data_IF_305721088001
#
_entry.id   IF_305721088001
#
_cell.length_a   1.000
_cell.length_b   1.000
_cell.length_c   1.000
_cell.angle_alpha   90.00
_cell.angle_beta   90.00
_cell.angle_gamma   90.00
#
_symmetry.space_group_name_H-M   'P 1'
#
loop_
_entity.id
_entity.type
_entity.pdbx_description
1 polymer ?
#
# COMPACT_ATOMS: atom_id res chain seq x y z
N UNK A 1 -17.42 -8.59 -15.11
CA UNK A 1 -16.40 -9.80 -15.17
C UNK A 1 -15.03 -9.54 -14.56
N UNK A 2 -14.68 -10.03 -13.12
CA UNK A 2 -13.45 -9.35 -12.63
C UNK A 2 -13.08 -11.08 -12.48
N UNK A 3 -12.20 -11.19 -13.05
CA UNK A 3 -11.47 -12.67 -12.70
C UNK A 3 -10.85 -12.92 -11.48
N UNK A 4 -11.49 -13.43 -10.62
CA UNK A 4 -10.71 -13.95 -9.23
C UNK A 4 -9.49 -14.61 -9.17
N UNK A 5 -8.29 -13.93 -9.12
CA UNK A 5 -6.98 -14.87 -9.37
C UNK A 5 -6.64 -15.45 -8.27
N UNK A 6 -7.33 -17.01 -7.66
CA UNK A 6 -6.24 -17.26 -6.91
C UNK A 6 -5.62 -17.74 -6.23
N UNK A 7 -4.87 -17.26 -5.58
CA UNK A 7 -3.39 -17.30 -5.00
C UNK A 7 -2.98 -18.95 -4.36
N UNK A 8 -2.63 -19.64 -5.53
CA UNK A 8 -2.07 -21.01 -5.22
C UNK A 8 -1.03 -20.84 -3.63
N UNK A 9 -0.82 -20.75 -2.78
CA UNK A 9 -0.36 -21.50 -1.95
C UNK A 9 -0.16 -22.89 -2.18
N UNK A 10 1.17 -22.56 -2.76
CA UNK A 10 2.02 -24.17 -2.82
C UNK A 10 2.62 -24.47 -1.23
N UNK A 11 1.95 -24.79 -0.89
CA UNK A 11 2.38 -25.98 0.65
C UNK A 11 3.89 -26.97 -0.02
N UNK A 12 5.03 -26.62 0.33
CA UNK A 12 6.08 -26.97 0.68
C UNK A 12 6.09 -28.03 1.33
N UNK A 13 5.57 -29.75 1.37
CA UNK A 13 5.53 -30.95 2.04
C UNK A 13 6.61 -31.37 2.57
N UNK A 14 7.26 -31.55 3.85
CA UNK A 14 8.15 -32.33 4.11
C UNK A 14 8.00 -34.23 3.72
N UNK A 15 9.07 -34.51 3.50
CA UNK A 15 8.82 -35.92 3.10
C UNK A 15 8.51 -36.85 3.93
N UNK A 16 7.10 -37.54 4.11
CA UNK A 16 7.06 -38.39 4.71
C UNK A 16 5.54 -38.36 5.50
N UNK A 17 4.59 -37.32 5.30
CA UNK A 17 3.62 -37.61 5.92
C UNK A 17 2.03 -37.81 4.93
N UNK A 18 1.81 -38.91 4.83
CA UNK A 18 0.88 -39.69 4.18
C UNK A 18 -0.69 -39.58 5.08
N UNK A 19 -1.43 -38.44 4.79
CA UNK A 19 -2.72 -37.85 5.31
C UNK A 19 -3.67 -39.35 4.93
N UNK A 20 -4.66 -39.67 6.16
CA UNK A 20 -5.07 -40.60 6.19
C UNK A 20 -6.84 -39.87 5.16
N UNK A 21 -7.55 -40.63 4.38
CA UNK A 21 -8.59 -39.94 3.76
C UNK A 21 -9.22 -39.53 4.46
N UNK A 22 -9.31 -38.63 5.29
CA UNK A 22 -11.00 -37.77 6.02
C UNK A 22 -10.38 -36.32 6.33
N UNK A 23 -9.01 -36.33 6.58
CA UNK A 23 -8.64 -34.87 7.66
C UNK A 23 -8.61 -33.82 6.73
N UNK A 24 -8.15 -33.81 5.65
CA UNK A 24 -7.55 -32.36 4.80
C UNK A 24 -8.56 -31.72 4.52
N UNK A 25 -9.94 -32.25 4.10
CA UNK A 25 -11.35 -31.11 4.25
C UNK A 25 -11.83 -30.67 5.20
N UNK A 26 -11.76 -31.03 6.50
CA UNK A 26 -11.93 -30.28 7.49
C UNK A 26 -11.56 -29.16 8.16
N UNK A 27 -9.61 -29.49 8.31
CA UNK A 27 -8.51 -28.68 8.47
C UNK A 27 -8.41 -27.38 7.64
N UNK A 28 -8.44 -27.64 5.91
CA UNK A 28 -8.54 -26.49 4.97
C UNK A 28 -10.03 -25.43 5.37
N UNK A 29 -10.89 -26.22 5.97
CA UNK A 29 -12.25 -25.42 5.71
C UNK A 29 -12.23 -24.86 7.14
N UNK A 30 -12.01 -24.87 8.11
CA UNK A 30 -11.84 -24.09 9.48
C UNK A 30 -10.43 -23.22 9.02
N UNK A 31 -9.47 -23.25 8.43
CA UNK A 31 -8.48 -22.32 8.66
C UNK A 31 -9.28 -20.94 7.29
N UNK A 32 -9.85 -21.46 6.47
CA UNK A 32 -10.69 -20.32 5.61
C UNK A 32 -12.14 -19.43 6.13
N UNK A 33 -12.28 -20.57 7.31
CA UNK A 33 -13.62 -19.63 8.03
C UNK A 33 -12.84 -19.20 9.22
N UNK A 34 -11.87 -19.20 9.90
CA UNK A 34 -11.25 -18.31 11.02
C UNK A 34 -10.70 -17.05 10.13
N UNK A 35 -9.89 -17.29 8.70
CA UNK A 35 -9.29 -16.21 8.14
C UNK A 35 -10.58 -15.21 7.74
N UNK A 36 -11.88 -15.63 7.18
CA UNK A 36 -12.79 -14.69 7.04
C UNK A 36 -13.18 -13.92 8.05
N UNK A 37 -13.47 -14.67 9.80
CA UNK A 37 -13.93 -13.97 10.89
C UNK A 37 -13.03 -12.97 10.64
N UNK A 38 -11.82 -13.41 11.15
CA UNK A 38 -10.83 -12.18 11.47
C UNK A 38 -10.56 -11.07 10.57
N UNK A 39 -10.85 -11.31 9.08
CA UNK A 39 -11.27 -10.25 8.21
C UNK A 39 -12.32 -9.64 8.43
N UNK A 40 -13.77 -10.29 8.83
CA UNK A 40 -14.63 -9.50 8.55
C UNK A 40 -14.50 -8.81 10.07
N UNK A 41 -13.90 -9.39 11.48
CA UNK A 41 -13.87 -8.56 12.15
C UNK A 41 -13.09 -7.20 12.28
N UNK A 42 -11.94 -7.37 10.84
CA UNK A 42 -11.05 -6.15 11.10
C UNK A 42 -11.43 -5.29 10.23
N UNK A 43 -12.48 -5.42 9.13
CA UNK A 43 -13.09 -4.36 8.48
C UNK A 43 -14.05 -3.78 9.23
N UNK A 44 -15.12 -4.73 10.47
CA UNK A 44 -15.84 -3.72 10.89
C UNK A 44 -15.76 -3.39 12.03
N UNK A 45 -14.69 -2.54 12.20
CA UNK A 45 -14.43 -1.74 13.38
C UNK A 45 -13.80 -0.29 12.19
N UNK A 46 -13.49 -0.13 11.33
CA UNK A 46 -12.98 1.13 10.30
C UNK A 46 -14.33 1.57 9.83
N UNK A 47 -14.78 3.05 10.32
CA UNK A 47 -15.59 4.05 9.41
C UNK A 47 -14.90 3.98 8.12
N UNK A 48 -15.37 2.92 6.93
CA UNK A 48 -14.69 3.21 5.58
C UNK A 48 -14.67 4.37 4.96
N UNK A 49 -16.17 5.21 5.30
CA UNK A 49 -16.42 6.17 4.52
C UNK A 49 -15.88 8.02 4.87
N UNK A 50 -15.35 7.41 6.23
CA UNK A 50 -14.85 8.71 6.78
C UNK A 50 -13.62 8.39 6.50
N UNK A 51 -12.81 7.52 6.42
CA UNK A 51 -11.20 6.81 5.83
C UNK A 51 -10.87 7.53 4.52
N UNK A 52 -12.23 6.90 3.71
CA UNK A 52 -12.36 7.59 2.02
C UNK A 52 -12.03 8.35 2.33
N UNK A 53 -13.14 9.38 2.68
CA UNK A 53 -12.94 11.38 2.79
C UNK A 53 -11.24 11.94 3.53
N UNK A 54 -10.53 10.88 4.40
CA UNK A 54 -9.09 11.08 4.95
C UNK A 54 -8.40 10.90 3.24
N UNK A 55 -8.57 9.89 2.54
CA UNK A 55 -7.56 9.74 1.47
C UNK A 55 -8.27 10.84 0.41
N UNK A 56 -9.22 11.20 0.17
CA UNK A 56 -9.60 11.95 -0.50
C UNK A 56 -8.60 13.31 -0.08
N UNK A 57 -8.70 13.75 0.71
CA UNK A 57 -8.74 15.27 1.41
C UNK A 57 -6.74 15.09 0.96
N UNK A 58 -6.30 14.11 1.35
CA UNK A 58 -4.44 13.58 1.55
C UNK A 58 -4.49 13.70 -0.32
N UNK A 59 -5.23 13.26 -1.10
CA UNK A 59 -5.10 13.65 -2.67
C UNK A 59 -5.37 14.44 -2.90
N UNK A 60 -6.23 15.15 -2.62
CA UNK A 60 -6.36 16.81 -3.00
C UNK A 60 -5.28 17.39 -2.48
N UNK A 61 -4.92 17.58 -1.69
CA UNK A 61 -3.62 18.63 -0.94
C UNK A 61 -2.33 17.59 -1.50
N UNK A 62 -2.42 16.75 -1.81
CA UNK A 62 -1.23 16.10 -2.78
C UNK A 62 -1.17 16.66 -3.80
N UNK A 63 -2.03 17.33 -4.87
CA UNK A 63 -2.30 17.50 -6.08
C UNK A 63 -1.99 18.56 -6.36
N UNK A 64 -2.13 19.51 -5.39
CA UNK A 64 -2.10 21.19 -5.11
C UNK A 64 -0.61 21.31 -5.15
N UNK A 65 0.18 20.26 -4.33
CA UNK A 65 1.39 20.65 -3.83
C UNK A 65 2.39 19.93 -4.87
N UNK A 66 2.16 18.78 -5.99
CA UNK A 66 3.15 18.01 -6.40
C UNK A 66 3.88 18.41 -7.52
N UNK A 67 3.17 20.12 -8.25
CA UNK A 67 4.13 20.61 -9.42
C UNK A 67 3.84 19.87 -10.91
N UNK A 68 2.70 18.97 -10.82
CA UNK A 68 2.70 18.16 -11.75
C UNK A 68 3.28 16.67 -11.69
N UNK A 69 4.30 16.39 -10.88
CA UNK A 69 4.83 15.22 -10.75
C UNK A 69 4.31 14.30 -10.22
N UNK A 70 4.33 13.31 -10.70
CA UNK A 70 3.79 11.63 -10.14
C UNK A 70 4.42 11.12 -8.73
N UNK A 71 5.90 11.10 -9.20
CA UNK A 71 6.19 10.65 -7.96
C UNK A 71 6.22 11.66 -6.88
N UNK A 72 6.34 12.98 -6.58
CA UNK A 72 6.08 13.58 -5.98
C UNK A 72 4.36 13.55 -5.65
N UNK A 73 3.79 13.32 -5.74
CA UNK A 73 2.27 13.63 -5.64
C UNK A 73 2.04 12.19 -4.69
N UNK A 74 2.78 11.17 -5.08
CA UNK A 74 2.87 9.63 -4.70
C UNK A 74 3.24 9.76 -3.32
N UNK A 75 4.63 10.48 -3.45
CA UNK A 75 5.46 11.16 -1.97
C UNK A 75 4.76 11.56 -0.68
N UNK A 76 3.82 12.74 -1.67
CA UNK A 76 3.16 13.66 -0.34
C UNK A 76 1.69 12.83 0.18
N UNK A 77 1.24 12.14 -0.85
CA UNK A 77 0.19 11.38 -0.86
C UNK A 77 0.14 9.93 0.21
N UNK A 78 1.20 9.55 0.15
CA UNK A 78 1.17 8.16 0.77
C UNK A 78 1.97 8.53 2.30
N UNK A 79 3.02 10.10 2.22
CA UNK A 79 3.48 10.34 3.61
C UNK A 79 2.17 10.48 4.30
N UNK A 80 1.31 11.27 4.05
CA UNK A 80 0.20 11.80 4.61
C UNK A 80 -1.00 10.95 5.12
N UNK A 81 -0.80 9.64 4.08
CA UNK A 81 -1.71 8.38 4.70
C UNK A 81 -0.83 7.80 5.76
N UNK A 82 0.09 7.31 5.71
CA UNK A 82 1.13 6.90 6.42
C UNK A 82 0.98 7.71 8.19
N UNK A 83 0.93 8.74 8.00
CA UNK A 83 0.87 9.70 9.36
C UNK A 83 -0.80 9.38 9.92
N UNK A 84 -1.98 9.58 8.76
CA UNK A 84 -3.22 8.79 9.42
C UNK A 84 -3.29 7.54 10.33
N UNK A 85 -2.58 6.61 8.83
CA UNK A 85 -2.91 5.25 9.62
C UNK A 85 -1.97 5.21 11.17
N UNK A 86 -0.79 5.98 10.95
CA UNK A 86 -0.08 5.37 12.58
C UNK A 86 -1.15 5.99 14.03
N UNK A 87 -2.41 6.64 13.40
CA UNK A 87 -3.27 7.20 14.75
C UNK A 87 -4.45 6.01 15.13
N UNK A 88 -4.56 5.47 13.63
CA UNK A 88 -5.57 4.13 14.02
C UNK A 88 -5.20 3.16 14.94
N UNK A 89 -5.82 2.37 15.57
CA UNK A 89 -5.58 1.26 16.14
C UNK A 89 -4.92 -0.03 15.42
N UNK A 90 -3.56 -0.39 15.79
CA UNK A 90 -3.09 -1.51 14.98
C UNK A 90 -3.59 -2.68 14.12
N UNK A 91 -5.05 -3.01 14.70
CA UNK A 91 -5.81 -4.04 13.74
C UNK A 91 -6.95 -3.44 13.04
N UNK A 92 -7.04 -2.07 12.46
CA UNK A 92 -7.08 -1.03 11.42
C UNK A 92 -6.47 -1.09 10.43
N UNK A 93 -4.83 -0.52 10.52
CA UNK A 93 -4.02 -0.06 9.70
C UNK A 93 -3.62 -0.89 8.53
N UNK A 94 -3.70 -2.17 8.34
CA UNK A 94 -3.44 -2.72 7.23
C UNK A 94 -4.55 -2.79 6.26
N UNK A 95 -6.09 -2.14 6.85
CA UNK A 95 -7.52 -2.40 6.00
C UNK A 95 -7.53 -1.02 5.55
N UNK A 96 -6.99 0.15 6.69
CA UNK A 96 -6.83 1.49 6.21
C UNK A 96 -5.81 1.85 4.83
N UNK A 97 -4.32 0.84 4.94
CA UNK A 97 -3.89 0.91 3.97
C UNK A 97 -4.23 0.89 2.43
N UNK A 98 -5.05 -0.73 2.75
CA UNK A 98 -5.92 -1.48 1.54
C UNK A 98 -6.80 -0.52 0.58
N UNK A 99 -7.29 0.73 1.65
CA UNK A 99 -8.45 1.38 1.35
C UNK A 99 -7.64 2.46 0.19
N UNK A 100 -6.10 2.81 0.71
CA UNK A 100 -5.77 4.35 0.35
C UNK A 100 -4.92 3.66 -1.31
N UNK A 101 -4.75 2.24 -1.07
CA UNK A 101 -4.16 1.53 -2.32
C UNK A 101 -5.24 1.91 -3.45
N UNK A 102 -6.31 1.23 -3.04
CA UNK A 102 -7.97 1.52 -4.18
C UNK A 102 -8.15 2.77 -4.55
N UNK A 103 -7.74 3.45 -3.51
CA UNK A 103 -8.69 4.97 -4.18
C UNK A 103 -7.39 5.88 -4.35
N UNK A 104 -6.02 5.88 -4.30
CA UNK A 104 -5.05 6.54 -4.68
C UNK A 104 -3.89 5.62 -5.17
N UNK A 105 -2.66 6.26 -5.25
CA UNK A 105 -1.66 5.42 -5.56
C UNK A 105 -0.77 5.53 -4.20
N UNK A 106 -1.16 5.11 -3.50
CA UNK A 106 -0.48 4.89 -1.86
C UNK A 106 0.72 3.65 -2.24
N UNK A 107 2.30 4.65 -2.10
CA UNK A 107 2.93 3.18 -1.74
C UNK A 107 3.60 3.64 -0.42
N UNK A 108 4.20 1.70 -0.38
CA UNK A 108 4.65 1.72 1.23
C UNK A 108 6.19 2.08 0.86
N UNK A 109 6.74 2.88 2.53
CA UNK A 109 7.57 3.95 2.61
C UNK A 109 8.97 3.36 1.67
N UNK A 110 9.24 1.97 1.64
CA UNK A 110 9.70 0.69 0.93
C UNK A 110 10.55 1.38 -0.83
N UNK A 111 8.83 1.38 -0.92
CA UNK A 111 8.47 1.71 -2.68
C UNK A 111 8.91 2.93 -3.02
N UNK A 112 8.67 3.74 -1.86
CA UNK A 112 9.02 5.49 -2.39
C UNK A 112 10.64 5.56 -2.26
N UNK A 113 11.17 4.95 -1.41
CA UNK A 113 12.65 5.10 -0.98
C UNK A 113 13.29 4.28 -2.39
N UNK A 114 12.70 3.24 -2.78
CA UNK A 114 13.43 2.85 -3.95
C UNK A 114 13.46 3.42 -5.40
N UNK A 115 12.04 4.54 -5.12
CA UNK A 115 12.23 5.28 -6.43
C UNK A 115 12.81 6.39 -6.23
N UNK A 116 13.42 6.64 -4.70
CA UNK A 116 14.27 8.19 -4.39
C UNK A 116 15.49 8.08 -4.85
N UNK A 117 16.09 6.41 -4.43
CA UNK A 117 17.36 6.00 -4.95
C UNK A 117 17.33 5.93 -6.59
N UNK A 118 16.34 5.61 -7.01
CA UNK A 118 16.70 5.21 -8.54
C UNK A 118 16.62 6.69 -9.55
N UNK A 119 15.57 7.90 -8.95
CA UNK A 119 15.65 9.21 -9.28
C UNK A 119 16.85 9.91 -9.04
N UNK A 120 17.67 9.62 -8.31
CA UNK A 120 19.39 10.40 -7.34
C UNK A 120 20.17 9.42 -8.23
N UNK A 121 20.24 8.58 -9.09
CA UNK A 121 21.23 7.45 -9.73
C UNK A 121 20.75 8.13 -11.00
N UNK A 122 19.68 8.51 -11.46
CA UNK A 122 19.77 8.89 -12.98
C UNK A 122 19.32 10.85 -13.11
N UNK A 123 20.07 11.40 -12.32
CA UNK A 123 19.90 12.79 -12.48
C UNK A 123 18.25 13.65 -12.46
N UNK A 124 17.52 12.67 -11.72
CA UNK A 124 16.08 13.42 -11.23
C UNK A 124 16.04 13.58 -9.77
N UNK A 125 15.36 15.12 -9.92
CA UNK A 125 15.51 15.29 -8.34
C UNK A 125 14.24 14.65 -7.70
N UNK A 126 14.27 14.68 -5.99
CA UNK A 126 13.41 14.01 -5.00
C UNK A 126 12.09 13.97 -5.42
N UNK A 127 11.30 15.10 -6.38
CA UNK A 127 10.36 15.76 -6.74
C UNK A 127 9.74 15.17 -8.36
N UNK A 128 10.67 13.38 -8.51
CA UNK A 128 10.64 13.12 -9.93
C UNK A 128 10.71 13.80 -11.00
N UNK A 129 11.70 14.91 -11.15
CA UNK A 129 11.70 15.80 -12.23
C UNK A 129 12.77 15.86 -12.48
N UNK A 130 13.61 16.43 -13.68
CA UNK A 130 14.91 16.13 -13.96
C UNK A 130 15.74 17.83 -13.38
N UNK A 131 16.78 17.45 -12.78
CA UNK A 131 17.26 18.27 -11.92
C UNK A 131 16.77 19.77 -11.97
N UNK A 132 17.60 19.95 -13.58
CA UNK A 132 17.63 21.25 -14.22
C UNK A 132 16.40 21.84 -14.84
N UNK A 133 15.70 21.11 -14.77
CA UNK A 133 14.16 21.78 -15.01
C UNK A 133 12.99 21.78 -14.02
N UNK A 134 13.22 20.94 -13.08
CA UNK A 134 12.27 21.20 -11.63
C UNK A 134 12.05 22.41 -10.93
N UNK A 135 10.79 22.94 -11.16
CA UNK A 135 10.66 24.32 -10.91
C UNK A 135 10.77 24.90 -9.33
N UNK A 136 11.44 23.68 -8.60
CA UNK A 136 11.91 24.14 -6.92
C UNK A 136 13.07 24.50 -6.79
N UNK A 137 13.42 24.59 -8.14
CA UNK A 137 15.51 25.13 -8.00
C UNK A 137 16.22 23.90 -7.81
N UNK A 138 16.02 22.85 -7.84
CA UNK A 138 16.51 21.77 -7.59
C UNK A 138 17.72 21.48 -8.11
N UNK A 139 18.34 21.92 -9.61
CA UNK A 139 19.55 22.16 -10.15
C UNK A 139 20.48 22.97 -9.52
N UNK A 140 19.90 24.62 -9.05
CA UNK A 140 20.50 25.06 -8.56
C UNK A 140 21.61 25.03 -7.48
N UNK A 141 22.00 23.98 -6.96
CA UNK A 141 22.62 23.14 -5.83
C UNK A 141 24.18 23.02 -5.86
N UNK A 142 24.65 23.22 -7.15
CA UNK A 142 25.83 23.25 -7.62
C UNK A 142 26.74 24.05 -6.70
N UNK A 143 27.56 24.07 -6.12
CA UNK A 143 28.89 25.02 -5.07
C UNK A 143 30.34 23.80 -5.11
#
# INVERSE_FOLDING_TARGET
MIADAASAVFFIHPPGFFPHAGETLAFSLEVSIMSNIASDTHRSALDETAWRAVCETAAKQAIHGCGQSHDWYVERFSSEVDAQVHRLPEHQQAYALQIAEEYGDYATPAERQETQDWNAENGICMHGIDRDCCPAGCGDLEY
#
